data_IF_032434093287
#
_entry.id   IF_032434093287
#
_cell.length_a   1.000
_cell.length_b   1.000
_cell.length_c   1.000
_cell.angle_alpha   90.00
_cell.angle_beta   90.00
_cell.angle_gamma   90.00
#
_symmetry.space_group_name_H-M   'P 1'
#
loop_
_entity.id
_entity.type
_entity.pdbx_description
1 polymer ?
#
# COMPACT_ATOMS: atom_id res chain seq x y z
N UNK A 1 9.35 -1.35 29.30
CA UNK A 1 10.22 -1.62 27.86
C UNK A 1 9.31 -1.27 26.89
N UNK A 2 9.97 -0.06 26.31
CA UNK A 2 9.55 1.35 25.24
C UNK A 2 9.74 -0.44 23.98
N UNK A 3 8.30 -0.76 23.37
CA UNK A 3 8.69 -1.65 21.83
C UNK A 3 9.35 -1.05 21.02
N UNK A 4 10.53 -1.75 20.44
CA UNK A 4 11.62 -1.58 19.61
C UNK A 4 10.97 -1.90 18.26
N UNK A 5 10.58 -0.77 17.81
CA UNK A 5 10.68 -0.89 16.01
C UNK A 5 10.99 -1.75 15.14
N UNK A 6 9.64 -3.33 15.40
CA UNK A 6 8.95 -3.72 14.32
C UNK A 6 8.79 -3.14 12.96
N UNK A 7 9.46 -1.97 12.62
CA UNK A 7 8.69 -1.29 11.76
C UNK A 7 9.57 -0.99 10.32
N UNK A 8 10.39 -1.85 10.27
CA UNK A 8 11.20 -2.14 8.86
C UNK A 8 10.62 -2.68 7.86
N UNK A 9 10.28 -4.03 8.84
CA UNK A 9 9.59 -5.17 8.27
C UNK A 9 8.37 -5.06 7.28
N UNK A 10 7.51 -4.38 7.41
CA UNK A 10 5.79 -3.60 6.53
C UNK A 10 6.55 -3.35 5.95
N UNK A 11 7.39 -2.16 5.89
CA UNK A 11 7.87 -0.83 4.69
C UNK A 11 8.19 -1.92 3.90
N UNK A 12 9.33 -2.82 4.39
CA UNK A 12 9.82 -3.55 3.13
C UNK A 12 9.35 -4.50 2.87
N UNK A 13 7.84 -5.04 3.15
CA UNK A 13 7.22 -6.27 2.58
C UNK A 13 6.45 -5.66 1.67
N UNK A 14 5.56 -4.03 1.76
CA UNK A 14 5.01 -3.10 1.07
C UNK A 14 5.82 -2.51 -0.26
N UNK A 15 7.18 -2.66 0.34
CA UNK A 15 7.93 -1.97 -1.35
C UNK A 15 8.22 -2.87 -2.33
N UNK A 16 8.12 -3.87 -1.95
CA UNK A 16 8.82 -5.68 -2.78
C UNK A 16 7.30 -6.16 -2.87
N UNK A 17 6.20 -6.27 -2.69
CA UNK A 17 5.01 -6.64 -3.06
C UNK A 17 3.98 -4.92 -3.90
N UNK A 18 4.85 -4.19 -3.82
CA UNK A 18 4.66 -2.94 -4.82
C UNK A 18 5.84 -2.31 -6.33
N UNK A 19 6.53 -3.52 -6.07
CA UNK A 19 7.76 -3.58 -6.97
C UNK A 19 8.56 -2.01 -7.17
N UNK A 20 8.32 -1.60 -5.84
CA UNK A 20 9.18 0.05 -5.72
C UNK A 20 10.85 -0.43 -5.38
N UNK A 21 11.22 -1.76 -5.22
CA UNK A 21 12.41 -2.09 -5.18
C UNK A 21 13.65 -2.35 -6.48
N UNK A 22 12.27 -2.54 -7.86
CA UNK A 22 13.43 -2.18 -9.20
C UNK A 22 14.18 -1.14 -9.63
N UNK A 23 14.69 -1.42 -10.35
CA UNK A 23 15.80 -0.19 -10.51
C UNK A 23 16.80 0.63 -9.37
N UNK A 24 16.70 0.33 -8.28
CA UNK A 24 17.38 1.23 -7.14
C UNK A 24 18.00 -0.19 -6.63
N UNK A 25 19.57 -0.77 -6.55
CA UNK A 25 20.15 -1.58 -5.79
C UNK A 25 20.25 -1.23 -4.43
N UNK A 26 20.18 -0.10 -3.82
CA UNK A 26 20.18 0.50 -2.58
C UNK A 26 18.97 1.05 -1.52
N UNK A 27 17.56 0.21 -2.06
CA UNK A 27 15.96 0.78 -2.29
C UNK A 27 15.79 0.62 -0.82
N UNK A 28 16.66 -0.60 0.33
CA UNK A 28 16.19 -0.69 1.58
C UNK A 28 17.08 0.14 2.10
N UNK A 29 17.43 1.11 1.53
CA UNK A 29 18.26 2.11 3.14
C UNK A 29 17.82 3.02 2.54
N UNK A 30 16.92 4.01 0.80
CA UNK A 30 16.53 5.05 0.51
C UNK A 30 14.79 5.17 1.07
N UNK A 31 15.14 6.05 1.80
CA UNK A 31 13.37 6.53 2.79
C UNK A 31 12.87 6.81 1.40
N UNK A 32 13.17 7.58 0.25
CA UNK A 32 12.31 7.97 -1.25
C UNK A 32 11.70 7.05 -1.58
N UNK A 33 11.90 6.05 -1.35
CA UNK A 33 11.10 4.32 -2.28
C UNK A 33 10.08 4.29 -1.64
N UNK A 34 9.91 4.67 -0.72
CA UNK A 34 8.46 4.72 0.17
C UNK A 34 8.36 5.52 1.71
N UNK A 35 8.01 6.57 1.66
CA UNK A 35 7.64 7.41 3.20
C UNK A 35 6.64 6.16 3.91
N UNK A 36 7.14 6.84 5.47
CA UNK A 36 6.15 6.02 6.25
C UNK A 36 4.67 6.92 6.17
N UNK A 37 4.72 8.00 5.51
CA UNK A 37 3.12 8.73 4.93
C UNK A 37 2.69 7.91 4.04
N UNK A 38 2.98 7.08 3.38
CA UNK A 38 2.09 5.57 2.51
C UNK A 38 1.21 5.15 3.75
N UNK A 39 1.26 4.94 5.05
CA UNK A 39 0.39 4.43 6.11
C UNK A 39 -0.21 4.77 7.21
N UNK A 40 0.85 6.24 7.14
CA UNK A 40 1.00 6.77 8.76
C UNK A 40 0.83 8.48 8.02
N UNK A 41 0.02 8.92 9.11
CA UNK A 41 -0.09 10.89 9.31
C UNK A 41 1.02 11.29 9.31
N UNK A 42 2.42 10.62 10.34
CA UNK A 42 3.45 10.84 10.74
C UNK A 42 4.01 11.15 9.93
N UNK A 43 5.14 11.22 9.29
CA UNK A 43 6.70 11.03 8.17
C UNK A 43 7.39 9.98 9.29
N UNK A 44 7.28 10.06 10.64
CA UNK A 44 8.19 8.94 11.67
C UNK A 44 7.61 7.53 11.47
N UNK A 45 6.51 7.38 10.95
CA UNK A 45 5.49 6.34 10.95
C UNK A 45 4.72 6.71 12.29
N UNK A 46 4.33 5.06 12.79
CA UNK A 46 3.27 4.68 13.94
C UNK A 46 1.89 5.70 13.97
N UNK A 47 1.18 5.42 15.29
CA UNK A 47 0.00 6.10 15.55
C UNK A 47 0.17 7.51 15.22
N UNK A 48 -0.72 8.08 14.40
CA UNK A 48 -2.39 8.14 13.78
C UNK A 48 -2.16 7.26 12.23
N UNK A 49 -2.70 6.94 12.12
CA UNK A 49 -2.65 5.91 10.44
C UNK A 49 -3.65 7.07 9.71
N UNK A 50 -3.38 7.13 8.21
CA UNK A 50 -4.05 7.85 7.40
C UNK A 50 -4.88 6.78 6.90
N UNK A 51 -5.82 7.16 6.40
CA UNK A 51 -7.36 6.82 5.79
C UNK A 51 -6.44 5.17 5.00
N UNK A 52 -5.63 5.29 4.12
CA UNK A 52 -5.36 3.78 3.76
C UNK A 52 -4.72 2.81 4.98
N UNK A 53 -4.22 3.81 6.01
CA UNK A 53 -3.81 3.02 7.00
C UNK A 53 -4.67 2.57 7.67
N UNK A 54 -6.06 2.98 8.03
CA UNK A 54 -6.96 2.52 8.91
C UNK A 54 -7.74 1.52 7.67
N UNK A 55 -7.47 1.40 7.14
CA UNK A 55 -8.22 0.00 6.12
C UNK A 55 -7.24 -1.01 6.23
N UNK A 56 -5.86 -1.11 6.01
CA UNK A 56 -5.19 -2.48 6.24
C UNK A 56 -5.82 -2.79 7.94
N UNK A 57 -6.06 -1.42 8.93
CA UNK A 57 -5.92 -2.17 10.34
C UNK A 57 -7.27 -2.52 10.37
N UNK A 58 -8.09 -2.11 9.39
CA UNK A 58 -9.79 -2.72 9.78
C UNK A 58 -9.97 -4.18 9.10
N UNK A 59 -8.75 -4.83 8.42
CA UNK A 59 -8.32 -5.93 7.89
C UNK A 59 -8.21 -6.61 8.29
N UNK A 60 -7.01 -6.34 9.17
CA UNK A 60 -6.66 -7.01 9.84
C UNK A 60 -7.29 -7.45 11.33
N UNK A 61 -8.26 -6.60 12.27
CA UNK A 61 -8.73 -6.66 12.94
C UNK A 61 -9.98 -7.50 12.22
N UNK A 62 -10.52 -7.48 11.09
CA UNK A 62 -11.81 -8.46 10.94
C UNK A 62 -11.25 -9.79 10.70
N UNK A 63 -9.88 -9.75 10.29
CA UNK A 63 -9.62 -11.38 10.03
C UNK A 63 -9.42 -11.70 11.17
N UNK A 64 -8.78 -11.09 12.02
CA UNK A 64 -8.57 -11.89 13.89
C UNK A 64 -10.20 -12.35 14.05
N UNK A 65 -11.04 -11.41 13.83
CA UNK A 65 -12.55 -11.54 14.77
C UNK A 65 -13.55 -12.56 13.55
N UNK A 66 -12.57 -13.11 12.91
CA UNK A 66 -13.24 -14.28 12.29
C UNK A 66 -11.92 -15.25 12.62
N UNK A 67 -11.09 -15.26 13.83
CA UNK A 67 -10.40 -16.27 14.21
C UNK A 67 -8.70 -16.40 13.35
N UNK A 68 -8.98 -15.75 12.28
CA UNK A 68 -7.88 -15.65 11.01
C UNK A 68 -6.08 -15.48 11.95
N UNK A 69 -5.47 -15.37 11.16
CA UNK A 69 -4.05 -15.28 10.99
C UNK A 69 -3.24 -14.81 10.65
N UNK A 70 -3.65 -13.94 9.33
CA UNK A 70 -3.29 -13.55 7.97
C UNK A 70 -1.84 -12.86 8.08
N UNK A 71 -0.85 -12.45 7.61
CA UNK A 71 0.20 -11.83 7.50
C UNK A 71 -0.17 -10.83 6.46
N UNK A 72 1.06 -9.91 7.32
CA UNK A 72 1.07 -8.42 6.57
C UNK A 72 0.26 -8.74 4.69
N UNK A 73 1.70 -9.31 4.18
CA UNK A 73 1.54 -9.44 2.44
C UNK A 73 0.16 -10.03 2.23
N UNK A 74 -0.57 -10.78 2.78
CA UNK A 74 -2.05 -11.55 2.10
C UNK A 74 -3.24 -10.04 2.76
N UNK A 75 -3.26 -9.54 3.87
CA UNK A 75 -4.02 -8.30 4.49
C UNK A 75 -3.53 -7.29 2.98
N UNK A 76 -2.65 -6.66 2.96
CA UNK A 76 -2.14 -6.16 2.29
C UNK A 76 -2.66 -5.80 0.98
N UNK A 77 -2.91 -6.73 0.10
CA UNK A 77 -3.11 -7.41 -0.93
C UNK A 77 -4.82 -7.54 -0.90
N UNK A 78 -5.33 -8.28 -0.36
CA UNK A 78 -6.71 -8.09 -0.03
C UNK A 78 -7.10 -6.70 0.35
N UNK A 79 -6.70 -5.68 0.83
CA UNK A 79 -6.73 -4.31 0.66
C UNK A 79 -6.84 -3.85 -0.65
N UNK A 80 -5.92 -4.17 -1.34
CA UNK A 80 -5.66 -3.59 -2.95
C UNK A 80 -6.48 -4.12 -3.88
N UNK A 81 -7.34 -5.87 -3.75
CA UNK A 81 -8.30 -6.05 -4.22
C UNK A 81 -9.57 -5.65 -4.13
N UNK A 82 -10.04 -5.79 -2.73
CA UNK A 82 -11.24 -4.53 -2.64
C UNK A 82 -11.67 -3.60 -3.70
N UNK A 83 -10.38 -2.88 -4.26
CA UNK A 83 -10.89 -1.72 -5.08
C UNK A 83 -11.62 -0.38 -4.56
N UNK A 84 -10.77 -0.40 -3.46
CA UNK A 84 -11.96 0.37 -2.58
C UNK A 84 -10.81 1.84 -2.82
N UNK A 85 -11.09 3.35 -2.58
CA UNK A 85 -10.50 4.73 -2.86
C UNK A 85 -10.53 5.42 -1.24
N UNK A 86 -9.62 4.93 -0.54
CA UNK A 86 -9.55 5.16 0.82
C UNK A 86 -9.29 6.94 1.35
N UNK A 87 -9.22 7.12 -0.02
CA UNK A 87 -9.09 9.68 0.47
C UNK A 87 -10.13 9.61 0.05
N UNK A 88 -10.83 9.30 -0.99
CA UNK A 88 -12.34 9.69 -1.58
C UNK A 88 -12.11 11.27 -2.94
N UNK A 89 -10.64 10.50 -3.67
CA UNK A 89 -9.99 11.44 -4.51
C UNK A 89 -10.78 11.08 -5.93
N UNK A 90 -10.91 9.92 -5.92
CA UNK A 90 -11.53 9.19 -7.38
C UNK A 90 -10.84 7.92 -7.76
N UNK A 91 -10.01 8.02 -7.37
CA UNK A 91 -8.63 6.76 -8.16
C UNK A 91 -8.45 5.61 -6.46
N UNK A 92 -8.77 4.54 -7.03
CA UNK A 92 -8.53 3.16 -6.05
C UNK A 92 -7.44 2.91 -5.77
N UNK A 93 -6.82 2.97 -4.38
CA UNK A 93 -5.98 2.40 -3.62
C UNK A 93 -4.70 1.90 -4.38
N UNK A 94 -5.25 0.70 -5.01
CA UNK A 94 -4.03 -0.06 -6.01
C UNK A 94 -3.75 1.05 -7.17
N UNK A 95 -4.53 1.38 -7.79
CA UNK A 95 -4.30 2.24 -9.24
C UNK A 95 -3.52 3.51 -8.65
N UNK A 96 -3.55 3.85 -7.27
CA UNK A 96 -2.19 5.00 -6.73
C UNK A 96 -1.17 4.33 -6.20
N UNK A 97 -1.30 3.36 -5.78
CA UNK A 97 0.28 2.66 -5.91
C UNK A 97 1.03 1.86 -6.95
N UNK A 98 0.04 1.66 -7.88
CA UNK A 98 0.24 1.40 -9.28
C UNK A 98 1.38 2.45 -10.01
N UNK A 99 0.33 3.87 -10.13
CA UNK A 99 0.97 5.21 -10.48
C UNK A 99 1.63 5.80 -9.57
N UNK A 100 2.12 5.62 -8.49
CA UNK A 100 3.41 5.69 -7.56
C UNK A 100 2.60 7.42 -6.53
N UNK A 101 1.31 7.32 -6.46
CA UNK A 101 0.93 7.96 -5.73
C UNK A 101 0.73 7.54 -4.44
N UNK A 102 -0.39 8.18 -3.25
CA UNK A 102 -0.27 8.27 -1.93
C UNK A 102 -1.83 7.80 -1.75
N UNK A 103 -2.22 6.80 -1.22
CA UNK A 103 -3.77 6.29 -1.63
C UNK A 103 -4.35 6.62 0.17
N UNK A 104 -3.64 7.19 1.05
CA UNK A 104 -4.40 8.31 2.00
C UNK A 104 -3.93 9.57 2.19
N UNK A 105 -4.00 10.16 0.65
CA UNK A 105 -3.78 11.75 0.63
C UNK A 105 -4.22 12.00 -0.44
N UNK A 106 -5.75 12.86 -0.68
CA UNK A 106 -6.48 13.23 -1.32
C UNK A 106 -5.55 14.49 -2.39
N UNK A 107 -4.65 14.78 -1.93
CA UNK A 107 -3.55 15.71 -2.68
C UNK A 107 -2.75 14.86 -3.44
N UNK A 108 -2.18 14.01 -3.16
CA UNK A 108 -1.24 13.04 -3.69
C UNK A 108 -1.60 11.73 -4.81
N UNK A 109 -2.32 12.26 -6.23
CA UNK A 109 -2.89 11.81 -6.99
C UNK A 109 -2.78 11.69 -8.56
N UNK A 110 -2.67 10.60 -9.28
CA UNK A 110 -2.16 10.68 -10.84
C UNK A 110 -2.83 12.21 -11.69
N UNK A 111 -2.29 12.42 -12.02
CA UNK A 111 -2.30 13.79 -13.38
C UNK A 111 -2.85 13.27 -14.67
N UNK A 112 -3.58 12.49 -14.64
CA UNK A 112 -4.13 11.70 -15.93
C UNK A 112 -5.46 11.16 -15.70
N UNK A 113 -6.42 11.08 -16.46
CA UNK A 113 -7.71 11.18 -16.71
C UNK A 113 -7.91 9.46 -15.60
N UNK A 114 -8.86 9.19 -14.35
CA UNK A 114 -9.00 8.03 -14.46
C UNK A 114 -9.27 6.89 -15.07
N UNK A 115 -10.04 6.59 -16.07
CA UNK A 115 -10.21 6.02 -17.29
C UNK A 115 -9.05 5.43 -17.65
N UNK A 116 -7.80 6.80 -18.29
CA UNK A 116 -6.92 6.35 -18.45
C UNK A 116 -5.61 5.13 -17.88
N UNK A 117 -5.51 5.80 -16.65
CA UNK A 117 -4.69 4.95 -15.64
C UNK A 117 -5.51 4.23 -15.09
N UNK A 118 -6.84 3.26 -15.49
CA UNK A 118 -7.23 2.69 -14.83
C UNK A 118 -7.01 1.05 -16.20
N UNK A 119 -7.27 1.90 -17.48
CA UNK A 119 -6.67 0.59 -18.53
C UNK A 119 -5.14 0.43 -18.86
N UNK A 120 -4.53 1.51 -18.37
CA UNK A 120 -3.14 1.29 -18.25
C UNK A 120 -2.74 0.06 -16.84
N UNK A 121 -3.19 0.41 -16.11
CA UNK A 121 -3.05 -0.82 -14.93
C UNK A 121 -3.79 -1.97 -15.18
N UNK A 122 -4.73 -2.08 -16.15
CA UNK A 122 -5.31 -3.21 -16.29
C UNK A 122 -4.57 -4.16 -17.74
N UNK A 123 -3.71 -3.32 -18.54
CA UNK A 123 -2.97 -3.72 -19.29
C UNK A 123 -1.75 -3.97 -18.63
N UNK A 124 -1.21 -3.87 -17.40
CA UNK A 124 -0.23 -4.15 -16.91
C UNK A 124 -0.26 -5.41 -15.94
N UNK A 125 -1.40 -5.75 -15.93
CA UNK A 125 -1.92 -6.98 -14.95
C UNK A 125 -2.62 -6.71 -13.52
N UNK A 126 -3.18 -5.08 -13.26
CA UNK A 126 -4.29 -5.07 -12.50
C UNK A 126 -3.75 -4.95 -11.10
N UNK A 127 -4.87 -5.40 -10.09
CA UNK A 127 -4.63 -6.07 -8.92
C UNK A 127 -4.06 -7.21 -8.75
N UNK A 128 -3.90 -7.99 -9.62
CA UNK A 128 -3.43 -9.33 -9.87
C UNK A 128 -2.04 -9.13 -9.32
N UNK A 129 -1.04 -7.99 -9.48
CA UNK A 129 0.70 -7.69 -9.66
C UNK A 129 0.65 -7.67 -7.49
N UNK A 130 -0.39 -7.30 -6.83
CA UNK A 130 -0.54 -7.41 -5.22
C UNK A 130 -0.25 -8.20 -4.90
N UNK A 131 -0.97 -9.70 -4.94
CA UNK A 131 -1.35 -11.02 -4.54
C UNK A 131 -0.38 -11.33 -4.70
N UNK A 132 -0.13 -11.92 -3.20
CA UNK A 132 0.84 -12.80 -2.52
C UNK A 132 1.33 -13.66 -3.30
N UNK A 133 2.59 -13.79 -4.14
CA UNK A 133 2.82 -14.88 -4.80
C UNK A 133 2.35 -14.32 -6.92
N UNK A 134 1.46 -12.92 -6.91
CA UNK A 134 1.52 -12.20 -8.19
C UNK A 134 2.41 -11.56 -8.57
N UNK A 135 3.70 -12.48 -8.92
CA UNK A 135 4.59 -11.37 -9.83
C UNK A 135 5.75 -12.39 -10.05
N UNK A 136 5.96 -12.68 -11.29
CA UNK A 136 6.37 -13.50 -11.69
C UNK A 136 8.28 -13.55 -11.55
#
# INVERSE_FOLDING_TARGET
MPAALALPQYRTAAIRQFHYDEGNPLWEYDRRVMACTFCHVKASGGAPWNPFGEEIRAAFRADAQAGGRAKFPAVLGGVLAAGKDADGDGYSDALEVWARTLPGDPQSRPDRPVAEVQAAFGAAGGTALYLPGGGK
#
